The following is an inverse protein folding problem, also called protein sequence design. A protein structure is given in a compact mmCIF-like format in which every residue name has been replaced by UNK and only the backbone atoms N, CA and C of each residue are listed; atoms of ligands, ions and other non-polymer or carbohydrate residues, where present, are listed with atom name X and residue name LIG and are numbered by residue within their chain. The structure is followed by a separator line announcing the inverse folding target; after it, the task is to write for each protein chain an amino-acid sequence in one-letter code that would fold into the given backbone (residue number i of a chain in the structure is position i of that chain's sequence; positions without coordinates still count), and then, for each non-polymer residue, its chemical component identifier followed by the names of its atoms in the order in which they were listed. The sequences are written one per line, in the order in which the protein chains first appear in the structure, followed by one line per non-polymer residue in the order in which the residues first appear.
data_IF_092513604345
#
_entry.id   IF_092513604345
#
_cell.length_a   1.000
_cell.length_b   1.000
_cell.length_c   1.000
_cell.angle_alpha   90.00
_cell.angle_beta   90.00
_cell.angle_gamma   90.00
#
_symmetry.space_group_name_H-M   'P 1'
#
loop_
_entity.id
_entity.type
_entity.pdbx_description
1 polymer ?
#
# COMPACT_ATOMS: atom_id res chain seq x y z
N UNK A 1 -6.10 -37.82 16.10
CA UNK A 1 -5.75 -36.13 16.24
C UNK A 1 -5.91 -35.67 15.25
N UNK A 2 -6.51 -34.54 15.65
CA UNK A 2 -6.26 -33.34 14.30
C UNK A 2 -5.39 -32.49 14.87
N UNK A 3 -3.98 -32.27 14.28
CA UNK A 3 -3.38 -30.97 14.26
C UNK A 3 -4.08 -30.42 13.31
N UNK A 4 -3.92 -29.02 14.23
CA UNK A 4 -4.65 -28.21 13.55
C UNK A 4 -3.12 -26.82 13.77
N UNK A 5 -2.85 -26.28 12.68
CA UNK A 5 -1.80 -24.87 12.86
C UNK A 5 -1.96 -23.32 12.43
N UNK A 6 -1.54 -22.39 13.16
CA UNK A 6 -2.62 -20.95 12.71
C UNK A 6 -1.90 -20.38 12.42
N UNK A 7 -2.07 -19.69 11.14
CA UNK A 7 -1.06 -18.60 10.97
C UNK A 7 -1.88 -17.03 11.57
N UNK A 8 -0.37 -16.18 12.46
CA UNK A 8 -0.46 -15.12 12.17
C UNK A 8 -0.86 -13.76 11.53
N UNK A 9 -0.82 -12.75 11.39
CA UNK A 9 -1.00 -11.56 10.53
C UNK A 9 0.44 -11.04 11.11
N UNK A 10 1.23 -10.84 9.97
CA UNK A 10 2.44 -10.35 10.41
C UNK A 10 2.94 -9.04 9.38
N UNK A 11 2.66 -7.80 9.95
CA UNK A 11 2.67 -6.25 8.63
C UNK A 11 4.06 -6.26 8.31
N UNK A 12 5.25 -6.76 8.78
CA UNK A 12 6.50 -6.61 7.99
C UNK A 12 7.29 -8.30 7.84
N UNK A 13 8.78 -8.19 7.51
CA UNK A 13 8.92 -9.86 8.13
C UNK A 13 8.31 -10.47 8.91
N UNK A 14 8.05 -11.88 8.62
CA UNK A 14 7.73 -12.84 8.72
C UNK A 14 8.57 -13.62 9.85
N UNK A 15 7.82 -13.71 11.25
CA UNK A 15 8.49 -13.79 12.20
C UNK A 15 9.23 -15.74 12.10
N UNK A 16 8.08 -16.35 11.39
CA UNK A 16 8.23 -18.07 11.11
C UNK A 16 8.79 -17.76 9.42
N UNK A 17 10.16 -19.20 9.55
CA UNK A 17 10.38 -19.57 8.51
C UNK A 17 9.57 -20.87 8.03
N UNK A 18 8.22 -20.33 7.64
CA UNK A 18 7.81 -21.86 6.86
C UNK A 18 8.06 -21.87 5.59
N UNK A 19 8.20 -22.59 4.72
CA UNK A 19 8.48 -23.16 3.52
C UNK A 19 9.55 -22.53 3.27
N UNK A 20 10.96 -22.76 3.49
CA UNK A 20 12.49 -22.74 2.99
C UNK A 20 12.90 -21.04 3.09
N UNK A 21 12.20 -20.28 3.35
CA UNK A 21 12.09 -18.69 4.32
C UNK A 21 11.79 -17.50 3.56
N UNK A 22 11.76 -16.57 4.43
CA UNK A 22 10.79 -15.44 4.28
C UNK A 22 9.28 -15.06 4.04
N UNK A 23 8.20 -16.17 3.97
CA UNK A 23 6.94 -16.12 3.83
C UNK A 23 5.76 -14.42 4.11
N UNK A 24 6.37 -13.29 3.39
CA UNK A 24 6.48 -12.28 3.98
C UNK A 24 5.12 -11.60 3.21
N UNK A 25 4.41 -12.38 3.10
CA UNK A 25 2.43 -12.52 2.35
C UNK A 25 1.43 -12.50 3.01
N UNK A 26 2.10 -12.40 4.54
CA UNK A 26 1.01 -12.47 5.55
C UNK A 26 0.54 -11.11 6.82
N UNK A 27 0.62 -9.97 5.84
CA UNK A 27 0.22 -8.64 6.26
C UNK A 27 1.17 -7.91 5.57
N UNK A 28 1.92 -7.69 4.89
CA UNK A 28 2.94 -6.06 4.42
C UNK A 28 1.92 -5.79 3.05
N UNK A 29 1.75 -4.63 2.75
CA UNK A 29 1.24 -3.96 1.48
C UNK A 29 2.49 -4.16 -0.02
N UNK A 30 1.75 -4.85 -0.75
CA UNK A 30 2.57 -5.17 -2.14
C UNK A 30 1.74 -4.15 -2.92
N UNK A 31 2.51 -3.73 -3.69
CA UNK A 31 2.32 -2.73 -4.82
C UNK A 31 1.44 -3.77 -6.28
N UNK A 32 2.08 -5.29 -6.61
CA UNK A 32 1.19 -5.51 -7.77
C UNK A 32 -0.09 -5.92 -7.35
N UNK A 33 0.06 -6.18 -6.32
CA UNK A 33 -1.73 -6.94 -5.79
C UNK A 33 -2.17 -5.95 -5.63
N UNK A 34 -2.08 -4.59 -4.90
CA UNK A 34 -2.94 -3.44 -4.70
C UNK A 34 -3.17 -3.02 -6.24
N UNK A 35 -2.35 -2.78 -6.90
CA UNK A 35 -2.38 -2.35 -8.35
C UNK A 35 -3.36 -2.85 -9.01
N UNK A 36 -3.35 -4.49 -9.36
CA UNK A 36 -4.65 -5.61 -10.06
C UNK A 36 -5.84 -5.17 -9.13
N UNK A 37 -5.93 -5.28 -8.15
CA UNK A 37 -7.59 -4.91 -7.18
C UNK A 37 -7.79 -3.79 -7.77
N UNK A 38 -7.33 -2.55 -7.46
CA UNK A 38 -7.40 -1.11 -8.25
C UNK A 38 -7.97 -1.09 -9.50
N UNK A 39 -7.46 -1.72 -10.49
CA UNK A 39 -7.66 -1.88 -12.08
C UNK A 39 -8.84 -2.58 -11.85
N UNK A 40 -9.14 -3.83 -11.26
CA UNK A 40 -10.74 -3.97 -11.15
C UNK A 40 -11.74 -3.53 -10.74
N UNK A 41 -11.65 -2.91 -9.41
CA UNK A 41 -12.46 -1.85 -8.79
C UNK A 41 -12.72 -0.90 -9.80
N UNK A 42 -12.07 -0.59 -10.76
CA UNK A 42 -12.09 0.50 -12.04
C UNK A 42 -13.04 -0.22 -12.94
N UNK A 43 -12.40 -1.06 -13.20
CA UNK A 43 -12.95 -2.04 -14.56
C UNK A 43 -15.12 -2.49 -14.11
N UNK A 44 -14.89 -2.55 -12.71
CA UNK A 44 -16.38 -2.91 -12.06
C UNK A 44 -17.28 -1.72 -11.82
N UNK A 45 -16.51 -0.62 -11.15
CA UNK A 45 -17.21 0.63 -11.44
C UNK A 45 -18.02 0.85 -12.77
N UNK A 46 -16.86 0.89 -14.31
CA UNK A 46 -17.48 0.95 -15.03
C UNK A 46 -18.71 0.51 -16.04
N UNK A 47 -18.87 -0.83 -15.13
CA UNK A 47 -19.80 -1.78 -15.42
C UNK A 47 -20.90 -0.84 -14.53
N UNK A 48 -20.95 -1.10 -13.29
CA UNK A 48 -22.49 -1.42 -12.12
C UNK A 48 -22.73 0.48 -12.34
N UNK A 49 -21.91 1.63 -12.74
CA UNK A 49 -21.89 2.47 -12.26
C UNK A 49 -21.89 3.06 -10.79
N UNK A 50 -22.34 4.09 -10.11
CA UNK A 50 -22.18 4.90 -9.26
C UNK A 50 -23.25 4.50 -8.13
N UNK A 51 -24.36 3.84 -8.51
CA UNK A 51 -25.33 3.17 -7.36
C UNK A 51 -24.78 1.82 -6.92
N UNK A 52 -23.67 1.07 -7.15
CA UNK A 52 -23.40 0.03 -6.18
C UNK A 52 -22.14 0.64 -5.22
N UNK A 53 -22.45 0.15 -4.52
CA UNK A 53 -21.38 0.89 -3.18
C UNK A 53 -21.02 -0.18 -2.17
N UNK A 54 -19.90 0.13 -1.91
CA UNK A 54 -18.92 -0.66 -0.84
C UNK A 54 -18.77 0.40 0.20
N UNK A 55 -18.59 -0.15 1.77
CA UNK A 55 -18.45 0.17 2.24
C UNK A 55 -17.00 0.30 2.21
N UNK A 56 -16.22 1.50 2.63
CA UNK A 56 -14.40 1.74 2.84
C UNK A 56 -14.30 3.14 3.27
N UNK A 57 -13.10 2.54 4.18
CA UNK A 57 -12.66 1.20 4.96
C UNK A 57 -13.61 0.60 5.45
N UNK A 58 -13.53 -0.78 5.38
CA UNK A 58 -14.38 -1.95 6.08
C UNK A 58 -14.52 -1.24 7.56
N UNK A 59 -15.48 -1.96 8.34
CA UNK A 59 -16.32 -0.79 9.30
C UNK A 59 -16.17 0.60 9.86
N UNK A 60 -15.87 1.14 8.32
CA UNK A 60 -16.24 3.16 8.64
C UNK A 60 -17.61 3.86 8.40
N UNK A 61 -18.44 2.73 8.43
CA UNK A 61 -20.18 3.39 8.01
C UNK A 61 -20.29 4.38 6.59
N UNK A 62 -18.94 4.35 6.06
CA UNK A 62 -18.59 4.90 4.95
C UNK A 62 -19.00 4.57 3.72
N UNK A 63 -19.67 5.13 2.66
CA UNK A 63 -20.22 4.30 1.44
C UNK A 63 -19.68 4.58 0.39
N UNK A 64 -18.89 4.28 -0.53
CA UNK A 64 -18.39 4.82 -1.65
C UNK A 64 -18.65 3.55 -3.24
N UNK A 65 -18.50 4.38 -3.97
CA UNK A 65 -18.89 3.33 -5.38
C UNK A 65 -17.54 2.99 -5.69
N UNK A 66 -17.64 2.13 -6.12
CA UNK A 66 -16.29 1.29 -6.75
C UNK A 66 -14.72 2.30 -7.47
N UNK A 67 -15.66 3.32 -7.97
CA UNK A 67 -14.78 4.27 -8.67
C UNK A 67 -14.15 5.12 -7.43
N UNK A 68 -14.53 5.73 -6.59
CA UNK A 68 -14.07 6.06 -5.32
C UNK A 68 -13.51 5.48 -4.79
N UNK A 69 -13.43 4.18 -4.37
CA UNK A 69 -12.87 3.13 -3.36
C UNK A 69 -11.37 2.93 -4.09
N UNK A 70 -11.60 3.09 -5.31
CA UNK A 70 -10.13 2.51 -5.86
C UNK A 70 -9.09 3.76 -5.92
N UNK A 71 -9.86 5.10 -5.78
CA UNK A 71 -9.21 6.60 -5.80
C UNK A 71 -8.68 6.41 -4.49
N UNK A 72 -9.35 5.91 -3.70
CA UNK A 72 -8.69 6.12 -1.71
C UNK A 72 -8.02 5.01 -1.66
N UNK A 73 -7.82 4.03 -2.38
CA UNK A 73 -6.66 3.15 -2.29
C UNK A 73 -5.27 3.54 -3.04
N UNK A 74 -5.66 4.33 -4.17
CA UNK A 74 -4.36 4.72 -4.78
C UNK A 74 -3.30 5.98 -3.45
N UNK A 75 -4.78 6.78 -3.45
CA UNK A 75 -4.34 7.90 -2.70
C UNK A 75 -3.88 7.64 -0.75
N UNK A 76 -3.82 6.11 -0.63
CA UNK A 76 -3.45 5.67 0.62
C UNK A 76 -1.86 5.38 -0.06
N UNK A 77 -1.82 4.62 -1.26
CA UNK A 77 -0.56 3.53 -1.56
C UNK A 77 0.93 5.01 -1.99
N UNK A 78 0.04 6.02 -2.42
CA UNK A 78 0.86 7.44 -2.95
C UNK A 78 1.29 8.01 -1.75
N UNK A 79 0.53 7.96 -0.69
CA UNK A 79 0.65 8.55 0.40
C UNK A 79 1.83 7.95 1.08
N UNK A 80 2.20 6.55 1.08
CA UNK A 80 3.22 6.01 1.95
C UNK A 80 4.72 7.05 1.45
N UNK A 81 4.73 7.71 -0.32
CA UNK A 81 5.96 8.09 -0.64
C UNK A 81 5.69 9.59 0.05
N UNK A 82 4.43 10.22 0.34
CA UNK A 82 3.82 11.67 0.81
C UNK A 82 4.74 11.96 1.67
N UNK A 83 5.27 13.15 2.00
CA UNK A 83 5.32 13.97 3.65
C UNK A 83 3.73 13.78 4.09
N UNK A 84 3.83 13.44 5.26
CA UNK A 84 2.36 13.92 6.39
C UNK A 84 2.59 15.27 6.98
N UNK A 85 1.81 15.47 7.78
CA UNK A 85 1.96 17.03 8.60
C UNK A 85 3.08 17.57 9.49
N UNK A 86 3.78 16.07 9.74
CA UNK A 86 5.05 16.27 10.43
C UNK A 86 6.18 16.80 9.41
N UNK A 87 5.85 16.52 7.88
CA UNK A 87 7.04 16.59 7.25
C UNK A 87 7.48 15.01 6.63
N UNK A 88 6.94 14.05 7.35
CA UNK A 88 7.51 12.72 7.33
C UNK A 88 7.56 11.76 6.29
N UNK A 89 7.73 11.21 5.49
CA UNK A 89 7.50 9.64 4.69
C UNK A 89 7.42 8.73 5.44
N UNK A 90 6.52 7.92 5.04
CA UNK A 90 6.15 6.41 5.57
C UNK A 90 7.08 5.65 5.52
N UNK A 91 7.75 5.77 4.40
CA UNK A 91 8.32 4.34 3.27
C UNK A 91 9.85 4.58 4.65
N UNK A 92 9.87 5.86 5.17
CA UNK A 92 11.59 5.60 5.63
C UNK A 92 11.44 5.22 7.19
N UNK A 93 10.73 4.58 7.67
CA UNK A 93 9.87 4.05 8.82
C UNK A 93 10.56 5.40 10.10
N UNK A 94 11.06 4.73 11.25
CA UNK A 94 11.97 5.67 12.28
C UNK A 94 13.28 6.19 11.97
N UNK A 95 13.79 5.87 10.96
CA UNK A 95 15.36 6.06 10.45
C UNK A 95 15.43 7.78 10.34
N UNK A 96 15.84 8.51 11.50
CA UNK A 96 15.95 9.85 11.35
C UNK A 96 16.88 10.38 10.40
N UNK A 97 18.09 10.04 9.91
CA UNK A 97 18.78 10.18 8.87
C UNK A 97 17.85 10.02 7.14
N UNK A 98 16.95 9.65 7.21
CA UNK A 98 16.59 9.44 5.82
C UNK A 98 15.31 10.38 6.49
N UNK A 99 14.71 10.57 7.43
CA UNK A 99 13.80 11.72 7.56
C UNK A 99 13.96 12.92 7.16
N UNK A 100 15.30 13.20 7.69
CA UNK A 100 15.45 14.66 8.44
C UNK A 100 16.98 15.13 7.57
N UNK A 101 17.68 14.31 7.12
CA UNK A 101 18.79 15.04 6.51
C UNK A 101 18.37 15.68 5.39
N UNK A 102 18.77 16.98 4.96
CA UNK A 102 18.52 17.47 3.80
C UNK A 102 19.09 16.95 2.32
N UNK A 103 20.38 15.94 2.67
CA UNK A 103 20.81 15.60 1.67
C UNK A 103 20.16 13.89 1.16
N UNK A 104 19.50 13.41 2.04
CA UNK A 104 18.91 12.13 1.97
C UNK A 104 17.60 11.91 2.29
N UNK A 105 16.95 13.30 2.68
CA UNK A 105 15.44 12.92 2.93
C UNK A 105 14.50 12.96 1.72
N UNK A 106 15.48 13.22 0.60
CA UNK A 106 14.15 13.30 -0.54
C UNK A 106 15.12 12.26 -1.66
N UNK A 107 15.89 11.39 -1.44
CA UNK A 107 16.39 10.34 -1.73
C UNK A 107 14.87 8.91 -2.18
N UNK A 108 14.51 8.69 -2.53
CA UNK A 108 13.53 8.01 -2.55
C UNK A 108 13.39 6.73 -3.22
N UNK A 109 13.61 5.74 -2.54
CA UNK A 109 13.99 4.52 -2.12
C UNK A 109 12.36 3.58 -2.25
N UNK A 110 12.49 2.75 -3.50
CA UNK A 110 11.43 1.68 -3.95
C UNK A 110 11.77 0.25 -3.24
N UNK A 111 10.98 0.36 -1.96
CA UNK A 111 11.12 -1.07 -1.94
C UNK A 111 10.29 -2.39 -1.55
N UNK A 112 10.45 -3.42 -2.01
CA UNK A 112 9.72 -4.72 -2.14
C UNK A 112 8.23 -4.29 -1.73
N UNK A 113 8.41 -4.69 -0.61
CA UNK A 113 6.87 -4.48 0.44
C UNK A 113 7.23 -3.03 1.70
N UNK A 114 5.96 -3.12 1.48
CA UNK A 114 5.86 -1.88 3.02
C UNK A 114 4.78 -2.75 3.88
N UNK A 115 5.20 -1.76 5.63
CA UNK A 115 4.85 -2.61 6.62
C UNK A 115 3.51 -1.94 6.41
N UNK A 116 2.61 -3.29 6.69
CA UNK A 116 1.25 -3.20 6.96
C UNK A 116 0.09 -2.30 8.11
N UNK A 117 1.05 -1.93 8.75
CA UNK A 117 0.44 -0.94 9.59
C UNK A 117 0.70 0.28 9.74
N UNK A 118 2.08 0.70 8.94
CA UNK A 118 2.47 1.96 9.09
C UNK A 118 3.72 2.29 7.72
N UNK A 119 3.65 1.52 6.60
CA UNK A 119 3.93 2.04 5.57
C UNK A 119 5.56 1.86 5.55
N UNK A 120 6.21 1.41 6.51
CA UNK A 120 7.74 2.12 6.56
C UNK A 120 8.47 0.39 4.85
N UNK A 121 9.41 1.12 4.67
CA UNK A 121 9.71 -0.21 3.10
C UNK A 121 10.55 -0.77 3.91
N UNK A 122 10.53 -2.32 3.55
CA UNK A 122 10.56 -3.53 3.93
C UNK A 122 11.29 -4.20 2.85
N UNK A 123 12.61 -5.48 2.81
CA UNK A 123 13.17 -6.14 1.82
C UNK A 123 13.71 -5.05 1.00
N UNK A 124 14.14 -5.85 -0.31
CA UNK A 124 14.80 -5.00 -1.55
C UNK A 124 14.65 -3.59 -1.42
N UNK A 125 15.88 -2.68 -1.40
CA UNK A 125 15.06 -1.14 -1.47
C UNK A 125 14.92 -0.10 -2.72
N UNK A 126 15.91 -1.03 -3.71
CA UNK A 126 16.10 -0.77 -5.45
C UNK A 126 14.76 -1.72 -5.97
N UNK A 127 14.05 -2.40 -5.76
CA UNK A 127 12.75 -2.54 -6.61
C UNK A 127 12.14 -1.80 -6.95
N UNK A 128 12.81 -1.22 -8.18
CA UNK A 128 12.26 -0.46 -9.52
C UNK A 128 11.50 -1.11 -10.11
N UNK A 129 11.66 -2.20 -10.21
CA UNK A 129 10.15 -3.44 -10.79
C UNK A 129 8.59 -2.82 -10.26
N UNK A 130 8.25 -3.30 -9.52
CA UNK A 130 6.47 -2.96 -9.35
C UNK A 130 6.15 -1.94 -8.53
N UNK A 131 7.06 -1.53 -7.67
CA UNK A 131 6.77 -0.32 -6.76
C UNK A 131 7.03 0.52 -7.67
N UNK A 132 7.14 1.07 -8.84
CA UNK A 132 7.36 1.97 -9.65
C UNK A 132 5.71 2.22 -10.18
N UNK A 133 5.09 1.31 -9.67
CA UNK A 133 3.48 1.58 -10.45
C UNK A 133 3.14 2.73 -9.51
N UNK A 134 3.52 3.18 -8.39
CA UNK A 134 3.24 4.74 -7.62
C UNK A 134 3.16 5.66 -8.70
N UNK A 135 4.12 5.78 -9.54
CA UNK A 135 3.95 6.76 -10.74
C UNK A 135 2.71 6.49 -11.36
N UNK A 136 2.22 5.52 -11.66
CA UNK A 136 1.13 5.38 -12.35
C UNK A 136 -0.25 6.18 -11.67
N UNK A 137 -0.30 5.40 -10.49
CA UNK A 137 -1.13 5.87 -9.34
C UNK A 137 -0.98 7.52 -9.00
N UNK A 138 0.07 8.19 -9.25
CA UNK A 138 0.15 9.51 -8.75
C UNK A 138 -0.44 10.43 -10.37
N UNK A 139 -0.57 9.77 -11.48
CA UNK A 139 -0.82 10.27 -12.78
C UNK A 139 -2.63 10.08 -12.63
N UNK A 140 -3.14 8.89 -12.73
CA UNK A 140 -4.41 8.65 -12.44
C UNK A 140 -4.97 9.74 -11.19
N UNK A 141 -4.66 10.10 -10.05
CA UNK A 141 -4.87 10.85 -9.24
C UNK A 141 -5.00 12.05 -9.67
N UNK A 142 -3.66 12.68 -10.68
CA UNK A 142 -3.17 14.04 -10.53
C UNK A 142 -4.93 14.23 -11.90
N UNK A 143 -5.96 13.27 -12.53
CA UNK A 143 -6.39 13.57 -13.53
C UNK A 143 -8.14 13.07 -13.00
N UNK A 144 -7.83 12.46 -11.83
CA UNK A 144 -9.22 12.34 -11.03
C UNK A 144 -9.19 13.09 -9.56
N UNK A 145 -9.00 13.97 -9.42
CA UNK A 145 -9.23 14.63 -7.50
C UNK A 145 -10.15 13.80 -6.96
N UNK A 146 -9.56 13.21 -6.10
CA UNK A 146 -10.59 12.94 -5.10
C UNK A 146 -10.79 14.16 -3.76
N UNK A 147 -12.09 14.38 -3.46
CA UNK A 147 -12.28 15.41 -2.83
C UNK A 147 -11.56 15.34 -1.03
#
# INVERSE_FOLDING_TARGET
GVDHETLAYSPGDSPVAMFGGNSNWRGPVWMPINFLLIESLQKYAHFYGDSFKVEFPTGSGHWVNLWEASLLLEKRLVGIFRRDGEGRRAFNGQVDLFQNDPNWRDLILFNEYFHGDHGSGVGASHQTGWSAMAAKMIHQLSRYPSG
#
